data_IF_119002190823
#
_entry.id   IF_119002190823
#
_cell.length_a   1.000
_cell.length_b   1.000
_cell.length_c   1.000
_cell.angle_alpha   90.00
_cell.angle_beta   90.00
_cell.angle_gamma   90.00
#
_symmetry.space_group_name_H-M   'P 1'
#
loop_
_entity.id
_entity.type
_entity.pdbx_description
1 polymer ?
#
# COMPACT_ATOMS: atom_id res chain seq x y z
N UNK A 1 -1.87 -11.14 -3.39
CA UNK A 1 -2.98 -9.80 -3.52
C UNK A 1 -1.36 -9.05 -3.63
N UNK A 2 -0.50 -8.77 -3.13
CA UNK A 2 0.12 -7.71 -2.97
C UNK A 2 0.90 -7.63 -4.36
N UNK A 3 1.52 -8.90 -5.40
CA UNK A 3 2.19 -9.23 -6.36
C UNK A 3 1.22 -8.66 -7.46
N UNK A 4 0.19 -8.63 -7.36
CA UNK A 4 -1.13 -8.66 -8.58
C UNK A 4 -1.90 -7.28 -8.32
N UNK A 5 -0.83 -6.52 -7.35
CA UNK A 5 -1.35 -4.89 -6.64
C UNK A 5 -0.06 -4.25 -7.79
N UNK A 6 1.29 -4.99 -7.44
CA UNK A 6 2.12 -4.68 -8.32
C UNK A 6 1.80 -4.42 -9.85
N UNK A 7 1.33 -5.63 -10.83
CA UNK A 7 1.35 -5.76 -11.93
C UNK A 7 0.41 -5.06 -12.22
N UNK A 8 -0.95 -4.50 -11.47
CA UNK A 8 -2.02 -3.61 -11.78
C UNK A 8 -1.26 -2.37 -11.57
N UNK A 9 -0.24 -1.73 -11.12
CA UNK A 9 0.01 -0.73 -11.04
C UNK A 9 1.66 -0.80 -12.04
N UNK A 10 2.45 -1.60 -12.94
CA UNK A 10 3.03 -1.88 -14.17
C UNK A 10 1.74 -1.68 -15.16
N UNK A 11 0.94 -2.71 -15.13
CA UNK A 11 -0.21 -1.96 -16.30
C UNK A 11 -0.87 -0.55 -16.68
N UNK A 12 -0.93 0.18 -15.63
CA UNK A 12 -0.95 1.60 -15.52
C UNK A 12 -0.19 2.25 -16.01
N UNK A 13 0.78 2.11 -15.55
CA UNK A 13 2.00 2.88 -16.44
C UNK A 13 2.27 2.38 -17.46
N UNK A 14 1.74 1.59 -17.96
CA UNK A 14 2.55 1.30 -19.38
C UNK A 14 0.96 1.64 -20.42
N UNK A 15 -0.39 2.11 -19.86
CA UNK A 15 -1.36 2.65 -20.49
C UNK A 15 -1.44 4.11 -20.07
N UNK A 16 -1.31 4.45 -19.27
CA UNK A 16 -1.21 5.66 -18.54
C UNK A 16 -0.14 7.02 -18.93
N UNK A 17 1.05 6.29 -18.97
CA UNK A 17 2.11 7.14 -18.99
C UNK A 17 2.36 7.53 -20.48
N UNK A 18 2.10 6.78 -21.73
CA UNK A 18 2.07 7.44 -23.08
C UNK A 18 1.74 8.23 -23.30
N UNK A 19 0.26 7.89 -22.64
CA UNK A 19 -0.89 9.06 -22.93
C UNK A 19 -0.59 10.20 -22.50
N UNK A 20 0.14 10.21 -20.97
CA UNK A 20 0.24 11.70 -20.33
C UNK A 20 1.34 11.99 -21.58
N UNK A 21 2.42 11.86 -21.84
CA UNK A 21 3.57 12.07 -22.96
C UNK A 21 3.33 12.64 -24.25
N UNK A 22 1.84 12.09 -24.45
CA UNK A 22 1.33 12.74 -25.82
C UNK A 22 0.44 13.86 -25.31
N UNK A 23 -0.21 14.23 -23.95
CA UNK A 23 -0.70 15.60 -23.96
C UNK A 23 0.10 16.17 -23.72
N UNK A 24 1.19 16.14 -22.40
CA UNK A 24 2.06 17.10 -22.36
C UNK A 24 2.95 17.72 -23.43
N UNK A 25 3.29 16.91 -24.83
CA UNK A 25 3.61 16.97 -25.61
C UNK A 25 3.03 18.27 -26.46
N UNK A 26 1.52 17.85 -26.35
CA UNK A 26 0.91 18.98 -27.42
C UNK A 26 0.24 20.02 -26.46
N UNK A 27 1.06 20.27 -25.34
CA UNK A 27 0.59 21.21 -24.18
C UNK A 27 1.23 22.30 -24.51
N UNK A 28 0.54 23.39 -24.74
CA UNK A 28 1.74 24.86 -25.19
C UNK A 28 2.20 25.52 -23.79
N UNK A 29 2.12 25.25 -22.54
CA UNK A 29 2.32 25.46 -21.04
C UNK A 29 3.65 24.55 -20.95
N UNK A 30 4.62 24.19 -21.47
CA UNK A 30 5.88 23.72 -21.49
C UNK A 30 6.70 24.45 -21.74
N UNK A 31 7.60 24.06 -20.84
CA UNK A 31 9.50 25.01 -20.85
C UNK A 31 9.86 24.00 -21.61
N UNK A 32 11.34 24.18 -21.99
CA UNK A 32 12.16 23.17 -22.63
C UNK A 32 12.24 21.81 -21.86
N UNK A 33 12.94 20.98 -22.88
CA UNK A 33 12.57 19.36 -22.10
C UNK A 33 13.81 19.43 -21.28
N UNK A 34 13.62 18.95 -19.84
CA UNK A 34 15.04 18.45 -19.22
C UNK A 34 15.56 17.31 -18.90
N UNK A 35 17.06 17.47 -19.28
CA UNK A 35 17.77 16.20 -19.57
C UNK A 35 19.15 16.00 -18.67
N UNK A 36 19.13 15.24 -17.68
CA UNK A 36 20.21 15.11 -16.76
C UNK A 36 18.80 15.97 -15.43
N UNK A 37 19.89 15.22 -14.19
CA UNK A 37 19.50 15.74 -13.04
C UNK A 37 19.98 17.30 -12.91
N UNK A 38 18.66 18.02 -12.95
CA UNK A 38 19.32 19.59 -12.60
C UNK A 38 18.41 19.63 -11.52
N UNK A 39 18.30 20.41 -10.08
CA UNK A 39 17.45 20.78 -9.50
C UNK A 39 16.73 21.83 -9.84
N UNK A 40 15.10 21.71 -9.56
CA UNK A 40 14.01 22.28 -9.80
C UNK A 40 13.80 23.55 -10.30
N UNK A 41 14.81 24.26 -9.12
CA UNK A 41 15.44 25.70 -8.62
C UNK A 41 16.22 26.65 -9.58
N UNK A 42 16.60 25.89 -9.92
CA UNK A 42 18.05 26.27 -10.95
C UNK A 42 17.37 27.04 -12.34
N UNK A 43 16.33 26.60 -12.40
CA UNK A 43 15.21 26.89 -13.81
C UNK A 43 13.98 28.56 -13.41
N UNK A 44 14.16 28.54 -12.16
CA UNK A 44 13.48 29.66 -11.36
C UNK A 44 13.69 30.99 -12.15
N UNK A 45 14.11 31.75 -13.55
CA UNK A 45 14.21 32.63 -13.80
C UNK A 45 12.57 33.07 -14.14
N UNK A 46 11.59 34.07 -13.80
CA UNK A 46 10.54 34.56 -13.50
C UNK A 46 9.72 34.89 -14.73
N UNK A 47 10.27 34.48 -15.99
CA UNK A 47 9.90 35.49 -16.56
C UNK A 47 8.91 34.98 -18.11
N UNK A 48 8.26 33.88 -17.96
CA UNK A 48 7.63 33.55 -18.75
C UNK A 48 6.78 32.06 -17.99
N UNK A 49 6.01 31.89 -17.27
CA UNK A 49 5.39 30.81 -16.27
C UNK A 49 4.38 31.66 -15.79
N UNK A 50 2.74 30.60 -16.24
CA UNK A 50 1.67 30.50 -15.56
C UNK A 50 1.96 29.80 -14.67
N UNK A 51 2.26 29.93 -13.57
CA UNK A 51 2.62 30.06 -12.63
C UNK A 51 1.36 29.05 -11.42
N UNK A 52 0.47 28.92 -11.65
CA UNK A 52 -0.85 28.35 -11.67
C UNK A 52 -1.48 26.89 -12.91
N UNK A 53 -0.64 26.63 -13.71
CA UNK A 53 -0.76 25.62 -15.19
C UNK A 53 -0.69 24.10 -13.99
N UNK A 54 -1.64 23.80 -14.07
CA UNK A 54 -1.49 22.10 -13.91
C UNK A 54 -1.48 20.93 -14.85
N UNK A 55 -1.56 21.85 -15.99
CA UNK A 55 -1.50 20.83 -17.10
C UNK A 55 -2.33 19.37 -17.32
N UNK A 56 -2.17 19.11 -18.40
CA UNK A 56 -3.18 17.60 -18.58
C UNK A 56 -2.73 16.59 -17.52
N UNK A 57 -4.06 15.58 -17.67
CA UNK A 57 -3.95 14.61 -16.87
C UNK A 57 -3.54 13.23 -17.56
N UNK A 58 -3.22 12.33 -16.77
CA UNK A 58 -3.70 11.11 -17.83
C UNK A 58 -4.47 9.71 -18.04
N UNK A 59 -5.84 10.85 -17.75
CA UNK A 59 -6.81 9.96 -18.25
C UNK A 59 -7.76 8.84 -17.26
N UNK A 60 -8.32 8.33 -17.72
CA UNK A 60 -8.78 6.90 -17.22
C UNK A 60 -7.69 5.45 -16.49
N UNK A 61 -7.78 5.30 -15.13
CA UNK A 61 -6.82 4.68 -15.01
C UNK A 61 -7.08 3.21 -13.85
N UNK A 62 -8.32 2.44 -14.89
CA UNK A 62 -9.19 1.53 -13.98
C UNK A 62 -7.54 0.39 -13.19
N UNK A 63 -6.70 0.41 -13.82
CA UNK A 63 -5.87 -0.27 -13.07
C UNK A 63 -5.00 0.17 -11.79
N UNK A 64 -5.37 1.50 -12.11
CA UNK A 64 -5.09 1.72 -9.92
C UNK A 64 -6.43 1.77 -9.39
N UNK A 65 -7.41 1.43 -9.34
CA UNK A 65 -8.72 1.09 -8.97
C UNK A 65 -8.79 -0.59 -8.52
N UNK A 66 -8.06 -0.97 -9.59
CA UNK A 66 -7.83 -3.04 -9.35
C UNK A 66 -6.72 -3.06 -8.47
N UNK A 67 -5.43 -2.36 -8.54
CA UNK A 67 -4.75 -2.01 -7.21
C UNK A 67 -5.04 -1.66 -5.74
N UNK A 68 -6.32 -1.03 -6.07
CA UNK A 68 -6.60 -0.66 -4.64
C UNK A 68 -7.56 -1.65 -4.01
N UNK A 69 -8.38 -2.35 -4.85
CA UNK A 69 -8.57 -3.59 -4.73
C UNK A 69 -8.04 -4.73 -3.80
N UNK A 70 -6.93 -5.09 -4.89
CA UNK A 70 -5.74 -5.86 -4.54
C UNK A 70 -5.15 -5.29 -3.36
N UNK A 71 -4.96 -4.55 -2.91
CA UNK A 71 -4.52 -3.96 -1.54
C UNK A 71 -5.07 -3.76 -0.76
N UNK A 72 -6.35 -3.76 -0.41
CA UNK A 72 -7.35 -3.84 0.03
C UNK A 72 -7.52 -5.61 0.67
N UNK A 73 -7.37 -6.34 -0.73
CA UNK A 73 -7.37 -7.57 0.09
C UNK A 73 -6.27 -8.11 0.67
N UNK A 74 -5.02 -7.62 0.63
CA UNK A 74 -3.55 -7.84 0.96
C UNK A 74 -3.80 -7.58 2.40
N UNK A 75 -4.10 -6.21 2.96
CA UNK A 75 -4.31 -5.90 4.32
C UNK A 75 -5.49 -7.00 5.16
N UNK A 76 -6.52 -7.33 4.71
CA UNK A 76 -7.12 -8.15 4.84
C UNK A 76 -6.48 -9.92 5.54
N UNK A 77 -5.53 -9.89 4.48
CA UNK A 77 -4.90 -11.17 5.19
C UNK A 77 -3.46 -10.39 6.29
N UNK A 78 -3.38 -9.26 6.21
CA UNK A 78 -2.30 -9.13 6.93
C UNK A 78 -2.34 -7.31 7.05
N UNK A 79 -2.26 -6.79 8.39
CA UNK A 79 -1.87 -5.00 8.32
C UNK A 79 -1.04 -4.82 7.60
N UNK A 80 0.01 -5.51 7.55
CA UNK A 80 1.25 -5.24 6.81
C UNK A 80 1.00 -4.75 5.23
N UNK A 81 -0.25 -4.79 5.04
CA UNK A 81 -0.57 -4.43 3.43
C UNK A 81 -0.67 -3.28 3.03
N UNK A 82 -0.58 -2.77 4.60
CA UNK A 82 -0.67 -1.31 4.33
C UNK A 82 0.56 -0.30 3.46
N UNK A 83 1.58 -1.09 3.90
CA UNK A 83 2.93 -0.89 3.79
C UNK A 83 3.27 -0.98 2.08
N UNK A 84 2.37 -2.06 1.80
CA UNK A 84 2.58 -1.83 -0.14
C UNK A 84 1.69 -0.68 -0.47
N UNK A 85 0.34 -0.77 -0.28
CA UNK A 85 -0.37 0.26 -0.29
C UNK A 85 0.54 1.61 -0.60
N UNK A 86 1.08 1.76 0.48
CA UNK A 86 1.68 3.40 0.41
C UNK A 86 2.81 3.10 -0.38
N UNK A 87 3.94 2.00 -0.53
CA UNK A 87 4.95 2.22 -1.12
C UNK A 87 4.37 1.87 -2.46
N UNK A 88 3.14 1.63 -3.51
CA UNK A 88 2.80 1.98 -4.52
C UNK A 88 2.16 3.11 -4.82
N UNK A 89 1.30 3.58 -4.16
CA UNK A 89 0.98 4.97 -3.48
C UNK A 89 1.99 6.42 -3.83
N UNK A 90 3.09 6.10 -3.40
CA UNK A 90 4.21 6.72 -3.48
C UNK A 90 5.15 6.39 -5.10
N UNK A 91 5.22 5.69 -5.08
CA UNK A 91 5.42 5.32 -6.60
C UNK A 91 4.88 5.58 -7.43
N UNK A 92 3.86 6.06 -7.83
CA UNK A 92 2.88 6.07 -8.57
C UNK A 92 2.96 8.00 -8.66
N UNK A 93 3.03 8.62 -7.39
CA UNK A 93 3.47 9.91 -7.06
C UNK A 93 4.63 10.46 -7.80
N UNK A 94 5.71 9.90 -7.11
CA UNK A 94 6.80 10.17 -7.83
C UNK A 94 6.67 9.83 -9.56
N UNK A 95 6.61 9.06 -9.88
CA UNK A 95 6.34 8.76 -11.41
C UNK A 95 6.34 10.31 -12.02
N UNK A 96 4.91 10.13 -11.44
CA UNK A 96 4.30 11.50 -11.86
C UNK A 96 4.28 12.43 -12.24
N UNK A 97 5.56 13.27 -10.87
CA UNK A 97 6.31 14.33 -10.90
C UNK A 97 7.50 14.03 -11.93
N UNK A 98 8.09 13.23 -12.15
CA UNK A 98 9.12 12.53 -13.00
C UNK A 98 8.26 12.70 -14.68
N UNK A 99 7.86 12.29 -14.39
CA UNK A 99 7.09 12.45 -15.87
C UNK A 99 7.11 14.31 -16.50
N UNK A 100 6.56 14.69 -15.34
CA UNK A 100 6.05 16.02 -15.73
C UNK A 100 7.72 16.74 -15.70
N UNK A 101 8.05 16.56 -14.73
CA UNK A 101 9.93 17.15 -14.61
C UNK A 101 10.67 17.20 -15.77
N UNK A 102 10.69 15.82 -16.23
CA UNK A 102 11.41 15.50 -17.27
C UNK A 102 10.81 16.18 -18.82
N UNK A 103 9.64 16.29 -19.04
CA UNK A 103 8.52 17.06 -19.96
C UNK A 103 8.89 18.51 -20.10
N UNK A 104 9.69 19.08 -18.97
CA UNK A 104 9.53 20.62 -18.89
C UNK A 104 8.09 21.16 -17.93
N UNK A 105 7.67 20.70 -17.31
CA UNK A 105 6.24 21.78 -16.44
C UNK A 105 7.14 22.15 -15.67
N UNK A 106 6.74 23.82 -15.87
CA UNK A 106 6.80 24.54 -14.78
C UNK A 106 6.64 24.05 -13.22
N UNK A 107 5.70 23.88 -13.22
CA UNK A 107 5.55 23.06 -11.49
C UNK A 107 4.93 21.70 -11.49
N UNK A 108 6.06 20.43 -12.00
CA UNK A 108 5.70 19.28 -11.62
C UNK A 108 5.05 18.79 -10.57
N UNK A 109 5.55 19.00 -9.51
CA UNK A 109 5.30 18.45 -8.37
C UNK A 109 3.76 18.63 -8.13
N UNK A 110 3.21 20.72 -8.19
CA UNK A 110 1.97 21.10 -8.38
C UNK A 110 1.02 20.28 -9.46
N UNK A 111 1.89 20.32 -10.48
CA UNK A 111 0.87 19.75 -11.30
C UNK A 111 0.31 18.05 -11.32
N UNK A 112 1.79 17.33 -10.91
CA UNK A 112 1.16 16.09 -10.52
C UNK A 112 0.11 15.54 -8.97
N UNK A 113 0.23 16.46 -8.61
CA UNK A 113 -0.17 16.31 -7.27
C UNK A 113 -1.99 16.78 -7.46
N UNK A 114 -2.30 17.83 -8.56
CA UNK A 114 -3.38 17.96 -8.53
C UNK A 114 -3.99 17.06 -9.84
N UNK A 115 -3.39 16.82 -10.61
CA UNK A 115 -3.69 16.38 -12.01
C UNK A 115 -4.26 14.66 -11.79
N UNK A 116 -3.10 14.16 -11.42
CA UNK A 116 -2.59 12.77 -11.23
C UNK A 116 -2.65 12.02 -9.85
N UNK A 117 -2.22 12.52 -8.72
CA UNK A 117 -2.09 11.86 -7.70
C UNK A 117 -3.01 11.73 -6.68
N UNK A 118 -3.60 13.22 -6.61
CA UNK A 118 -5.17 12.94 -6.01
C UNK A 118 -5.99 12.17 -6.63
N UNK A 119 -5.93 11.86 -7.94
CA UNK A 119 -7.22 10.83 -8.20
C UNK A 119 -6.84 9.38 -8.32
N UNK A 120 -4.97 9.34 -8.14
CA UNK A 120 -4.61 7.92 -7.85
C UNK A 120 -5.13 7.95 -5.99
N UNK A 121 -4.73 8.64 -5.44
CA UNK A 121 -5.04 8.14 -4.30
C UNK A 121 -6.69 7.72 -4.27
N UNK A 122 -7.75 8.73 -4.79
CA UNK A 122 -9.29 8.56 -4.44
C UNK A 122 -9.49 7.15 -4.76
N UNK A 123 -8.43 6.61 -6.23
CA UNK A 123 -8.61 5.22 -6.81
C UNK A 123 -8.37 3.93 -6.05
N UNK A 124 -7.07 4.08 -5.24
CA UNK A 124 -6.43 3.49 -4.23
C UNK A 124 -7.05 3.18 -2.93
N UNK A 125 -7.28 4.44 -2.59
CA UNK A 125 -6.86 3.68 -1.08
C UNK A 125 -8.15 3.93 -0.29
N UNK A 126 -9.55 5.01 -0.84
CA UNK A 126 -11.00 4.75 -0.59
C UNK A 126 -11.25 3.24 -1.06
N UNK A 127 -10.82 2.69 -2.11
CA UNK A 127 -10.99 1.45 -2.42
C UNK A 127 -10.60 0.24 -1.95
N UNK A 128 -9.19 0.44 -1.22
CA UNK A 128 -8.98 -0.48 -0.46
C UNK A 128 -9.36 -0.54 0.90
N UNK A 129 -9.27 0.78 1.32
CA UNK A 129 -10.69 0.59 2.76
C UNK A 129 -11.81 0.01 2.24
N UNK A 130 -12.37 0.32 1.45
CA UNK A 130 -14.09 -0.55 1.36
C UNK A 130 -13.74 -1.90 1.01
N UNK A 131 -12.76 -2.29 0.21
CA UNK A 131 -12.51 -3.60 -0.04
C UNK A 131 -11.89 -4.32 1.33
N UNK A 132 -11.09 -3.75 2.51
CA UNK A 132 -10.80 -4.35 3.55
C UNK A 132 -11.92 -4.49 4.00
N UNK A 133 -12.98 -3.24 5.10
CA UNK A 133 -14.64 -3.50 5.63
C UNK A 133 -14.86 -4.65 4.42
N UNK A 134 -15.24 -4.28 3.27
CA UNK A 134 -15.81 -5.56 3.01
C UNK A 134 -15.38 -7.00 3.48
N UNK A 135 -14.14 -7.61 3.68
CA UNK A 135 -13.79 -8.49 3.79
C UNK A 135 -14.35 -8.94 5.17
N UNK A 136 -14.19 -8.41 6.00
CA UNK A 136 -15.17 -8.17 7.43
C UNK A 136 -16.97 -8.75 7.36
N UNK A 137 -17.43 -9.43 6.14
CA UNK A 137 -18.97 -9.30 5.55
C UNK A 137 -19.14 -10.37 6.90
N UNK A 138 -19.00 -11.25 7.31
CA UNK A 138 -18.96 -12.80 7.84
C UNK A 138 -19.20 -11.99 9.11
N UNK A 139 -18.33 -11.01 9.95
CA UNK A 139 -18.20 -10.75 10.89
C UNK A 139 -19.63 -9.85 10.94
N UNK A 140 -19.99 -8.99 10.36
CA UNK A 140 -21.31 -8.50 10.11
C UNK A 140 -22.62 -8.94 10.46
N UNK A 141 -22.37 -9.95 9.65
CA UNK A 141 -23.64 -11.17 9.66
C UNK A 141 -23.61 -11.89 10.84
N UNK A 142 -22.73 -12.10 11.81
CA UNK A 142 -22.66 -12.70 12.93
C UNK A 142 -22.82 -12.43 14.26
N UNK A 143 -24.14 -12.02 14.85
CA UNK A 143 -24.20 -11.00 15.41
C UNK A 143 -23.63 -11.40 16.97
N UNK A 144 -23.26 -12.83 17.25
CA UNK A 144 -22.23 -13.44 18.24
C UNK A 144 -21.08 -13.29 17.95
N UNK A 145 -20.44 -12.40 17.17
CA UNK A 145 -19.01 -12.62 16.60
C UNK A 145 -18.60 -11.67 17.87
N UNK A 146 -16.95 -11.79 18.21
CA UNK A 146 -16.58 -10.97 19.37
C UNK A 146 -17.14 -9.41 19.03
N UNK A 147 -17.01 -8.67 19.68
CA UNK A 147 -15.94 -7.07 19.62
C UNK A 147 -17.81 -6.44 19.11
N UNK A 148 -19.16 -7.20 19.00
CA UNK A 148 -20.11 -6.35 19.14
C UNK A 148 -20.77 -6.16 19.90
N UNK A 149 -21.82 -5.02 20.12
CA UNK A 149 -22.45 -4.02 20.76
C UNK A 149 -21.59 -2.86 21.63
N UNK A 150 -20.68 -3.12 21.46
CA UNK A 150 -19.40 -1.81 22.56
C UNK A 150 -19.78 -0.86 22.67
N UNK A 151 -20.31 -0.22 21.04
CA UNK A 151 -20.20 0.78 21.18
C UNK A 151 -21.79 1.53 21.50
N UNK A 152 -22.61 0.65 21.99
CA UNK A 152 -23.44 1.37 22.43
C UNK A 152 -24.51 2.11 21.05
N UNK A 153 -24.12 2.14 20.18
CA UNK A 153 -25.14 2.22 19.02
C UNK A 153 -25.48 1.58 18.22
N UNK A 154 -26.95 1.80 17.60
CA UNK A 154 -28.05 0.92 17.31
C UNK A 154 -27.66 0.76 15.49
N UNK A 155 -27.92 -0.24 14.93
CA UNK A 155 -27.91 -0.71 13.34
C UNK A 155 -26.43 -0.41 12.80
N UNK A 156 -26.36 0.19 11.65
CA UNK A 156 -24.80 -0.23 10.90
C UNK A 156 -23.81 0.70 11.29
N UNK A 157 -24.03 1.54 11.44
CA UNK A 157 -22.99 2.55 11.61
C UNK A 157 -22.57 2.30 13.53
N UNK A 158 -23.40 2.03 13.91
CA UNK A 158 -22.45 0.83 15.82
C UNK A 158 -21.85 -0.25 15.30
N UNK A 159 -22.53 -1.01 14.41
CA UNK A 159 -21.51 -2.25 14.03
C UNK A 159 -20.52 -1.60 13.42
N UNK A 160 -20.23 -0.45 12.88
CA UNK A 160 -18.51 0.24 12.24
C UNK A 160 -17.75 0.54 13.35
N UNK A 161 -18.54 1.05 14.32
CA UNK A 161 -18.45 1.52 15.51
C UNK A 161 -17.22 0.35 16.05
N UNK A 162 -18.51 -0.55 16.03
CA UNK A 162 -17.83 -1.83 17.25
C UNK A 162 -16.39 -2.05 16.35
N UNK A 163 -16.56 -2.03 14.98
CA UNK A 163 -15.25 -2.94 14.67
C UNK A 163 -14.21 -2.20 14.54
N UNK A 164 -14.24 -0.63 14.82
CA UNK A 164 -13.18 0.38 15.00
C UNK A 164 -12.95 0.09 16.56
N UNK A 165 -13.89 -0.63 17.73
CA UNK A 165 -13.22 -0.54 18.77
C UNK A 165 -12.25 -1.30 18.77
N UNK A 166 -12.66 -3.00 18.13
CA UNK A 166 -11.95 -4.20 17.45
C UNK A 166 -11.28 -4.47 17.29
N UNK A 167 -10.88 -3.17 16.14
CA UNK A 167 -9.44 -2.71 15.36
C UNK A 167 -8.16 -1.95 16.31
N UNK A 168 -9.15 -1.51 16.99
CA UNK A 168 -7.87 -0.53 18.69
C UNK A 168 -7.81 -1.17 19.29
N UNK A 169 -8.45 -2.43 19.98
CA UNK A 169 -8.12 -3.29 20.98
C UNK A 169 -6.86 -4.67 20.49
N UNK A 170 -7.14 -4.59 18.97
CA UNK A 170 -5.93 -5.76 18.49
C UNK A 170 -4.80 -4.63 18.33
N UNK A 171 -4.66 -3.25 18.17
CA UNK A 171 -3.78 -2.55 18.52
C UNK A 171 -3.32 -2.55 19.55
N UNK A 172 -3.85 -2.32 20.52
CA UNK A 172 -3.41 -2.21 22.16
C UNK A 172 -2.55 -3.38 22.28
N UNK A 173 -3.17 -4.62 22.05
CA UNK A 173 -2.53 -5.96 22.24
C UNK A 173 -1.17 -6.28 21.52
N UNK A 174 -1.03 -5.58 20.42
CA UNK A 174 0.04 -5.87 19.41
C UNK A 174 1.44 -5.23 19.98
N UNK A 175 1.09 -3.90 20.46
CA UNK A 175 1.90 -2.97 20.91
C UNK A 175 2.22 -3.09 22.17
N UNK A 176 1.50 -3.61 22.99
CA UNK A 176 1.12 -4.27 24.71
C UNK A 176 2.39 -5.33 24.94
N UNK A 177 2.62 -6.21 23.53
CA UNK A 177 3.21 -7.45 23.29
C UNK A 177 4.41 -7.87 24.05
N UNK A 178 5.32 -7.89 24.80
CA UNK A 178 6.63 -7.41 25.39
C UNK A 178 6.84 -8.87 25.75
N UNK A 179 6.21 -9.98 25.88
CA UNK A 179 6.76 -11.25 26.35
C UNK A 179 8.00 -11.80 25.78
N UNK A 180 9.37 -12.19 26.30
CA UNK A 180 10.36 -12.86 25.71
C UNK A 180 10.45 -13.85 25.34
N UNK A 181 10.47 -14.27 24.37
CA UNK A 181 10.56 -15.67 23.67
C UNK A 181 11.62 -16.29 23.31
N UNK A 182 11.57 -17.46 23.41
CA UNK A 182 13.44 -17.99 23.09
C UNK A 182 13.46 -18.28 21.47
N UNK A 183 12.72 -17.86 20.94
CA UNK A 183 13.48 -17.86 19.38
C UNK A 183 12.95 -15.97 19.17
N UNK A 184 13.32 -15.06 19.73
CA UNK A 184 13.10 -14.33 19.72
C UNK A 184 14.72 -13.72 18.49
N UNK A 185 14.92 -12.90 17.54
CA UNK A 185 15.71 -12.38 16.77
C UNK A 185 15.60 -10.95 16.61
N UNK A 186 16.69 -10.12 16.92
CA UNK A 186 17.25 -8.93 16.64
C UNK A 186 16.89 -8.35 14.60
N UNK A 187 16.04 -7.45 14.34
CA UNK A 187 15.58 -7.36 12.37
C UNK A 187 17.37 -7.47 12.06
N UNK A 188 17.82 -6.91 12.80
CA UNK A 188 19.16 -6.61 11.87
C UNK A 188 20.25 -7.85 11.35
N UNK A 189 19.74 -8.74 12.05
CA UNK A 189 20.29 -10.23 11.90
C UNK A 189 19.27 -11.24 11.24
N UNK A 190 18.10 -10.90 10.65
CA UNK A 190 17.11 -11.52 9.81
C UNK A 190 18.25 -11.73 8.21
N UNK A 191 18.71 -10.80 7.99
CA UNK A 191 19.48 -10.90 6.58
C UNK A 191 20.21 -12.13 6.24
N UNK A 192 20.83 -12.26 7.14
CA UNK A 192 22.55 -13.42 7.71
C UNK A 192 21.79 -14.68 7.90
N UNK A 193 19.98 -14.88 8.83
CA UNK A 193 19.13 -16.30 9.46
C UNK A 193 20.08 -16.51 10.43
N UNK A 194 20.75 -15.34 11.56
CA UNK A 194 21.93 -16.19 12.63
C UNK A 194 21.13 -16.37 13.52
N UNK A 195 19.64 -16.10 13.25
CA UNK A 195 18.86 -17.19 14.27
C UNK A 195 17.28 -17.10 13.75
N UNK A 196 17.14 -18.60 13.02
CA UNK A 196 16.20 -18.87 12.40
C UNK A 196 14.84 -18.39 13.01
N UNK A 197 13.76 -18.56 12.45
CA UNK A 197 12.41 -18.73 13.10
C UNK A 197 11.49 -20.54 13.11
N UNK A 198 11.72 -21.03 14.45
CA UNK A 198 11.07 -22.64 14.01
C UNK A 198 9.63 -22.20 13.60
N UNK A 199 9.50 -22.89 12.50
CA UNK A 199 7.97 -23.09 12.13
C UNK A 199 7.21 -24.32 12.79
N UNK A 200 8.00 -25.32 13.36
CA UNK A 200 7.21 -26.47 13.42
C UNK A 200 8.17 -27.31 14.26
N UNK A 201 7.31 -27.43 15.83
CA UNK A 201 7.57 -28.19 17.21
C UNK A 201 6.95 -29.31 17.28
N UNK A 202 7.93 -30.47 17.58
CA UNK A 202 6.87 -31.14 18.03
C UNK A 202 7.60 -32.14 19.01
N UNK A 203 6.86 -31.93 20.16
CA UNK A 203 7.33 -32.55 21.55
C UNK A 203 7.48 -34.09 21.81
N UNK A 204 8.06 -34.84 20.63
CA UNK A 204 8.08 -36.50 20.09
C UNK A 204 7.29 -36.83 20.29
N UNK A 205 5.87 -36.39 19.97
CA UNK A 205 5.04 -37.60 19.21
C UNK A 205 4.98 -37.79 18.16
N UNK A 206 4.75 -39.08 17.77
CA UNK A 206 4.59 -39.56 16.88
C UNK A 206 4.10 -38.66 15.58
N UNK A 207 5.15 -38.56 14.49
CA UNK A 207 4.94 -37.78 13.26
C UNK A 207 5.35 -38.57 12.71
N UNK A 208 4.55 -38.72 11.40
CA UNK A 208 4.81 -39.94 10.22
C UNK A 208 6.20 -39.60 10.08
N UNK A 209 6.92 -41.40 9.80
CA UNK A 209 8.45 -41.91 9.76
C UNK A 209 8.68 -41.54 11.33
N UNK A 210 8.95 -40.78 12.59
CA UNK A 210 9.28 -41.31 13.81
C UNK A 210 8.72 -42.07 14.00
N UNK A 211 10.13 -43.52 14.77
CA UNK A 211 9.61 -44.38 15.56
C UNK A 211 10.38 -44.29 16.86
N UNK A 212 10.05 -44.09 18.04
CA UNK A 212 10.83 -43.61 18.92
C UNK A 212 12.07 -42.86 19.66
N UNK A 213 11.11 -41.49 19.77
CA UNK A 213 11.92 -40.65 20.33
C UNK A 213 12.87 -39.63 19.91
N UNK A 214 13.22 -40.06 18.69
CA UNK A 214 14.69 -39.54 18.14
C UNK A 214 14.46 -38.56 16.90
N UNK A 215 13.02 -38.56 16.65
CA UNK A 215 12.74 -37.45 15.66
C UNK A 215 13.42 -36.30 16.44
N UNK A 216 14.20 -35.77 15.45
CA UNK A 216 15.07 -34.54 15.45
C UNK A 216 13.85 -33.45 16.24
N UNK A 217 14.16 -32.54 17.34
CA UNK A 217 13.62 -31.57 17.99
C UNK A 217 13.61 -30.93 17.41
N UNK A 218 14.46 -30.28 16.61
CA UNK A 218 14.56 -29.20 15.76
C UNK A 218 13.44 -28.82 14.00
N UNK A 219 12.80 -28.66 13.87
CA UNK A 219 12.43 -27.96 13.15
C UNK A 219 13.23 -27.30 12.05
N UNK A 220 12.91 -27.73 10.91
CA UNK A 220 13.37 -26.84 9.51
C UNK A 220 12.73 -25.42 9.65
N UNK A 221 13.91 -24.39 9.49
CA UNK A 221 13.60 -22.93 9.42
C UNK A 221 13.77 -22.88 7.91
#
# INVERSE_FOLDING_TARGET
>A
FALAAFLCVVKDQHMAQPALIAKLAAWDGLGEPRQGWRPAWEHLTLRDRRPFAIGPNAGNRPWLFAAGICTGLACSVKWSGIYVLAFLGLFVALREVTCRWRAGHPTPIRGALLADVWWAFVLMVPTAILTYVASWFSWFTHSSAHGHGRSGIAGFAGQLADLWLYHKEMWTFHNGLNTPHKYQSNPFTWLAQVRATSFYWNNGEAVMGCRSGKCARDVVA
#
